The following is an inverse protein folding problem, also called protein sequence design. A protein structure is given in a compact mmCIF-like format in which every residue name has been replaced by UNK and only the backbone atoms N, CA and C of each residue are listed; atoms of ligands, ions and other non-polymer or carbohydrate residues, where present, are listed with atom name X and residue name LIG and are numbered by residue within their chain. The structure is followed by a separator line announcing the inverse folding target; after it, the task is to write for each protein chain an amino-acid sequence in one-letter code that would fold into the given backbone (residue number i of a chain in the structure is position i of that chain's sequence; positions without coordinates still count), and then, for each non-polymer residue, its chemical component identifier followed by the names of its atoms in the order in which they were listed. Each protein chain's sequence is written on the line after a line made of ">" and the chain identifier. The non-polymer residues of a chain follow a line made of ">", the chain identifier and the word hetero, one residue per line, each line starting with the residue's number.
data_IF_643131837873
#
_entry.id   IF_643131837873
#
_cell.length_a   1.000
_cell.length_b   1.000
_cell.length_c   1.000
_cell.angle_alpha   90.00
_cell.angle_beta   90.00
_cell.angle_gamma   90.00
#
_symmetry.space_group_name_H-M   'P 1'
#
loop_
_entity.id
_entity.type
_entity.pdbx_description
1 polymer ?
#
# COMPACT_ATOMS: atom_id res chain seq x y z
N UNK A 1 9.50 28.37 -3.38
CA UNK A 1 8.87 27.01 -3.06
C UNK A 1 8.78 26.12 -4.10
N UNK A 2 9.21 25.08 -4.61
CA UNK A 2 8.37 24.45 -5.82
C UNK A 2 6.88 24.02 -5.95
N UNK A 3 6.14 24.42 -6.79
CA UNK A 3 4.63 24.55 -6.90
C UNK A 3 4.58 22.78 -6.28
N UNK A 4 3.79 22.72 -5.54
CA UNK A 4 2.63 20.98 -5.32
C UNK A 4 2.35 20.48 -6.64
N UNK A 5 2.43 19.43 -6.93
CA UNK A 5 2.15 18.58 -8.14
C UNK A 5 0.32 18.12 -8.25
N UNK A 6 -0.29 18.11 -9.09
CA UNK A 6 -1.85 18.17 -8.85
C UNK A 6 -1.84 16.94 -8.34
N UNK A 7 -3.08 16.77 -6.69
CA UNK A 7 -2.72 15.35 -6.09
C UNK A 7 -3.68 14.83 -7.56
N UNK A 8 -4.58 15.02 -8.53
CA UNK A 8 -5.39 14.56 -9.18
C UNK A 8 -4.35 13.68 -10.63
N UNK A 9 -3.54 14.09 -10.97
CA UNK A 9 -2.81 13.16 -11.82
C UNK A 9 -1.98 12.38 -10.96
N UNK A 10 -1.52 12.29 -9.50
CA UNK A 10 -1.35 11.41 -8.55
C UNK A 10 -1.79 10.29 -8.48
N UNK A 11 -3.43 10.64 -8.44
CA UNK A 11 -4.27 9.80 -7.89
C UNK A 11 -5.10 8.98 -8.90
N UNK A 12 -4.99 9.81 -10.23
CA UNK A 12 -5.27 8.78 -11.87
C UNK A 12 -4.02 7.65 -11.87
N UNK A 13 -2.73 7.82 -11.91
CA UNK A 13 -1.79 7.05 -11.91
C UNK A 13 -1.94 6.18 -10.75
N UNK A 14 -2.50 6.32 -9.63
CA UNK A 14 -2.22 5.13 -8.41
C UNK A 14 -3.43 4.51 -8.78
N UNK A 15 -4.34 4.49 -9.43
CA UNK A 15 -5.68 4.03 -9.74
C UNK A 15 -5.18 2.88 -10.76
N UNK A 16 -4.70 3.44 -11.95
CA UNK A 16 -3.91 2.62 -13.52
C UNK A 16 -2.82 1.74 -12.60
N UNK A 17 -2.35 1.56 -11.42
CA UNK A 17 -1.47 0.83 -11.17
C UNK A 17 -2.30 -0.22 -9.83
N UNK A 18 -3.24 0.41 -9.44
CA UNK A 18 -3.85 -0.78 -8.83
C UNK A 18 -4.80 -1.51 -9.38
N UNK A 19 -5.38 -0.89 -11.05
CA UNK A 19 -6.45 -1.26 -11.65
C UNK A 19 -5.18 -2.72 -12.31
N UNK A 20 -4.24 -2.30 -13.25
CA UNK A 20 -3.06 -3.50 -13.08
C UNK A 20 -2.86 -4.22 -12.37
N UNK A 21 -2.94 -4.17 -10.98
CA UNK A 21 -2.41 -5.10 -10.27
C UNK A 21 -3.73 -6.04 -9.97
N UNK A 22 -5.04 -5.67 -9.84
CA UNK A 22 -6.52 -6.45 -10.00
C UNK A 22 -6.36 -7.24 -11.25
N UNK A 23 -6.26 -6.36 -12.32
CA UNK A 23 -5.75 -7.62 -13.93
C UNK A 23 -5.11 -8.92 -13.38
N UNK A 24 -3.73 -8.85 -12.71
CA UNK A 24 -2.95 -9.40 -12.88
C UNK A 24 -3.49 -10.82 -12.14
N UNK A 25 -4.15 -10.50 -10.67
CA UNK A 25 -5.10 -11.54 -10.02
C UNK A 25 -6.01 -11.70 -10.85
N UNK A 26 -6.39 -11.41 -11.19
CA UNK A 26 -7.67 -12.53 -12.21
C UNK A 26 -6.96 -13.37 -13.31
N UNK A 27 -6.01 -12.90 -14.04
CA UNK A 27 -4.77 -13.50 -14.73
C UNK A 27 -4.38 -14.41 -14.09
N UNK A 28 -3.95 -14.28 -12.93
CA UNK A 28 -3.54 -15.93 -12.18
C UNK A 28 -4.20 -16.82 -11.58
N UNK A 29 -5.50 -16.53 -11.44
CA UNK A 29 -6.70 -17.31 -11.28
C UNK A 29 -6.65 -18.47 -12.28
N UNK A 30 -6.59 -19.85 -11.80
CA UNK A 30 -6.47 -20.43 -12.95
C UNK A 30 -4.89 -21.50 -13.72
N UNK A 31 -3.83 -20.88 -12.79
CA UNK A 31 -2.67 -21.02 -13.61
C UNK A 31 -1.51 -20.91 -12.42
N UNK A 32 -0.44 -22.29 -12.57
CA UNK A 32 0.29 -22.59 -11.08
C UNK A 32 1.21 -21.31 -10.79
N UNK A 33 1.72 -20.54 -11.64
CA UNK A 33 2.45 -19.22 -10.32
C UNK A 33 3.05 -18.29 -11.77
N UNK A 34 2.98 -17.41 -11.96
CA UNK A 34 3.47 -15.99 -13.21
C UNK A 34 3.65 -14.97 -12.96
N UNK A 35 1.95 -14.47 -11.86
CA UNK A 35 1.78 -13.15 -11.78
C UNK A 35 2.07 -12.46 -10.44
N UNK A 36 2.63 -12.97 -9.31
CA UNK A 36 2.81 -13.36 -8.22
C UNK A 36 3.78 -11.80 -8.02
N UNK A 37 5.19 -12.11 -8.70
CA UNK A 37 5.94 -10.61 -8.69
C UNK A 37 5.42 -9.30 -9.37
N UNK A 38 5.03 -9.43 -10.75
CA UNK A 38 4.33 -8.40 -11.30
C UNK A 38 3.39 -7.85 -10.34
N UNK A 39 2.05 -8.62 -10.47
CA UNK A 39 1.57 -8.09 -9.11
C UNK A 39 2.00 -7.14 -8.27
N UNK A 40 2.53 -7.96 -6.94
CA UNK A 40 3.41 -7.15 -6.26
C UNK A 40 4.26 -5.36 -6.33
N UNK A 41 5.09 -5.62 -8.01
CA UNK A 41 5.25 -4.38 -8.33
C UNK A 41 4.62 -3.35 -8.49
N UNK A 42 3.34 -3.49 -9.06
CA UNK A 42 1.98 -2.94 -9.66
C UNK A 42 1.33 -2.23 -8.10
N UNK A 43 1.34 -3.20 -6.84
CA UNK A 43 0.34 -2.80 -5.88
C UNK A 43 1.70 -1.67 -5.51
N UNK A 44 3.11 -2.05 -5.54
CA UNK A 44 3.84 -1.05 -4.78
C UNK A 44 3.84 0.14 -5.18
N UNK A 45 4.08 0.23 -6.48
CA UNK A 45 3.52 1.49 -7.10
C UNK A 45 2.75 2.58 -6.58
N UNK A 46 1.26 1.61 -6.31
CA UNK A 46 -0.15 2.00 -6.18
C UNK A 46 -0.32 2.50 -4.91
N UNK A 47 0.43 2.00 -4.26
CA UNK A 47 0.48 2.00 -2.42
C UNK A 47 1.57 3.59 -2.49
N UNK A 48 2.93 3.81 -2.72
CA UNK A 48 3.93 4.81 -3.09
C UNK A 48 2.76 6.13 -3.33
N UNK A 49 2.26 5.94 -4.74
CA UNK A 49 1.71 6.92 -5.26
C UNK A 49 0.47 7.46 -4.12
N UNK A 50 -0.03 6.94 -3.51
CA UNK A 50 -1.20 7.19 -2.88
C UNK A 50 -1.10 7.76 -1.39
N UNK A 51 0.11 7.28 -1.20
CA UNK A 51 0.70 7.79 -0.04
C UNK A 51 1.37 9.36 -0.07
N UNK A 52 1.68 9.68 -1.46
CA UNK A 52 2.40 11.28 -2.15
C UNK A 52 1.42 12.04 -2.45
N UNK A 53 -0.08 11.24 -2.39
CA UNK A 53 -0.96 11.70 -3.25
C UNK A 53 -1.70 12.40 -1.77
N UNK A 54 -1.90 11.60 -0.79
CA UNK A 54 -2.75 11.96 0.55
C UNK A 54 -1.47 13.15 1.20
N UNK A 55 -0.10 12.87 0.83
CA UNK A 55 0.90 13.91 1.69
C UNK A 55 0.64 15.31 1.18
N UNK A 56 0.21 15.66 -0.41
CA UNK A 56 -0.10 16.51 -0.71
C UNK A 56 -1.16 17.11 -0.66
N UNK A 57 -2.59 16.28 -0.40
CA UNK A 57 -3.27 16.82 0.34
C UNK A 57 -3.52 17.51 1.52
N UNK A 58 -2.89 16.84 2.48
CA UNK A 58 -2.77 17.23 3.97
C UNK A 58 -2.08 18.05 3.95
N UNK A 59 -0.52 18.55 3.08
CA UNK A 59 0.24 19.74 3.72
C UNK A 59 0.20 20.54 2.61
N UNK A 60 -0.49 20.34 1.28
CA UNK A 60 -0.25 21.60 0.41
C UNK A 60 1.35 21.77 -0.21
N UNK A 61 1.64 20.85 0.03
CA UNK A 61 3.36 20.86 -0.31
C UNK A 61 3.49 19.69 -1.54
N UNK A 62 4.76 19.83 -2.23
CA UNK A 62 5.12 19.00 -2.61
C UNK A 62 5.75 17.75 -2.02
N UNK A 63 5.52 16.42 -2.57
CA UNK A 63 5.85 15.55 -1.73
C UNK A 63 7.31 14.96 -1.80
N UNK A 64 7.89 14.47 -0.10
CA UNK A 64 8.93 13.82 -0.53
C UNK A 64 9.36 13.12 -1.49
N UNK A 65 11.08 13.57 -1.67
CA UNK A 65 11.39 12.30 -2.35
C UNK A 65 11.89 11.06 -2.18
N UNK A 66 11.84 9.97 -3.06
CA UNK A 66 12.26 8.72 -2.78
C UNK A 66 10.84 7.68 -2.33
N UNK A 67 10.88 6.60 -1.62
CA UNK A 67 9.85 5.10 -2.49
C UNK A 67 9.71 4.71 -0.84
N UNK A 68 10.50 5.08 0.52
CA UNK A 68 10.24 4.50 1.48
C UNK A 68 8.75 5.00 2.52
N UNK A 69 8.03 3.95 2.35
CA UNK A 69 6.63 3.85 2.53
C UNK A 69 6.53 3.91 3.98
N UNK A 70 7.01 3.98 4.76
CA UNK A 70 7.32 4.06 6.03
C UNK A 70 7.60 5.66 6.82
N UNK A 71 8.80 6.19 6.26
CA UNK A 71 8.89 7.43 5.93
C UNK A 71 7.67 8.58 5.37
N UNK A 72 7.01 7.77 3.94
CA UNK A 72 6.13 9.13 3.57
C UNK A 72 4.55 8.93 4.50
N UNK A 73 4.38 7.59 5.33
CA UNK A 73 3.15 7.72 6.26
C UNK A 73 3.63 8.28 7.40
N UNK A 74 4.45 8.03 7.86
CA UNK A 74 5.19 9.11 9.24
C UNK A 74 4.77 11.00 8.89
N UNK A 75 5.08 11.43 7.55
CA UNK A 75 4.79 12.38 7.19
C UNK A 75 3.29 12.98 6.89
N UNK A 76 2.50 11.84 6.84
CA UNK A 76 1.25 12.48 7.07
C UNK A 76 0.51 13.03 8.25
N UNK A 77 -0.34 13.42 7.97
CA UNK A 77 -1.12 14.22 9.37
C UNK A 77 -1.97 13.21 10.16
N UNK A 78 -1.60 13.25 11.97
CA UNK A 78 -2.32 12.59 12.51
C UNK A 78 -3.47 11.71 12.09
N UNK A 79 -4.80 12.63 11.81
CA UNK A 79 -6.13 12.21 11.41
C UNK A 79 -5.93 11.16 9.96
N UNK A 80 -5.14 11.74 9.37
CA UNK A 80 -4.70 11.04 8.11
C UNK A 80 -3.99 9.38 8.74
N UNK A 81 -3.22 9.30 9.22
CA UNK A 81 -2.77 8.27 9.66
C UNK A 81 -3.57 7.19 10.49
N UNK A 82 -4.72 8.10 11.05
CA UNK A 82 -5.61 7.20 12.10
C UNK A 82 -6.45 6.33 10.83
N UNK A 83 -6.95 7.23 10.14
CA UNK A 83 -8.34 7.03 9.14
C UNK A 83 -7.48 5.51 8.51
N UNK A 84 -5.99 5.85 8.03
CA UNK A 84 -5.18 4.52 7.33
C UNK A 84 -5.38 3.15 8.22
N UNK A 85 -5.08 3.61 9.56
CA UNK A 85 -4.97 2.38 10.26
C UNK A 85 -6.58 2.00 10.80
N UNK A 86 -7.47 2.92 10.81
CA UNK A 86 -8.91 2.28 11.05
C UNK A 86 -9.16 1.57 9.68
N UNK A 87 -9.25 2.23 8.23
CA UNK A 87 -9.44 1.13 7.35
C UNK A 87 -8.78 -0.24 7.15
N UNK A 88 -7.56 -0.28 7.46
CA UNK A 88 -6.60 -0.90 7.56
C UNK A 88 -7.41 -2.22 8.34
N UNK A 89 -7.82 -2.31 9.74
CA UNK A 89 -8.21 -2.97 11.05
C UNK A 89 -9.53 -3.66 10.17
N UNK A 90 -10.18 -2.60 9.64
CA UNK A 90 -11.99 -2.74 9.32
C UNK A 90 -12.14 -3.85 8.12
N UNK A 91 -10.83 -3.48 7.50
CA UNK A 91 -10.42 -4.44 6.05
C UNK A 91 -10.33 -6.18 6.72
N UNK A 92 -9.22 -6.25 7.62
CA UNK A 92 -8.77 -7.67 8.49
C UNK A 92 -9.99 -7.79 9.16
N UNK A 93 -10.73 -7.29 9.74
CA UNK A 93 -11.98 -8.01 10.42
C UNK A 93 -12.78 -8.04 9.42
N UNK A 94 -12.99 -7.99 8.57
CA UNK A 94 -13.89 -8.19 7.53
C UNK A 94 -13.75 -9.52 6.38
N UNK A 95 -12.63 -9.90 6.52
CA UNK A 95 -11.82 -11.13 5.61
C UNK A 95 -12.22 -12.13 6.62
N UNK A 96 -12.94 -13.22 5.91
CA UNK A 96 -13.42 -14.35 6.59
C UNK A 96 -12.09 -15.14 7.26
N UNK A 97 -10.93 -15.23 6.30
CA UNK A 97 -9.54 -16.00 6.96
C UNK A 97 -9.05 -15.50 7.90
N UNK A 98 -8.93 -14.03 7.45
CA UNK A 98 -7.73 -13.41 8.15
C UNK A 98 -8.69 -12.57 10.03
N UNK A 99 -9.79 -13.27 9.45
CA UNK A 99 -10.79 -12.46 11.17
C UNK A 99 -10.29 -13.60 11.74
N UNK A 100 -10.14 -14.86 11.61
CA UNK A 100 -9.76 -16.20 12.64
C UNK A 100 -8.38 -16.57 12.83
N UNK A 101 -7.80 -15.59 12.68
CA UNK A 101 -5.93 -16.01 11.86
C UNK A 101 -5.43 -16.32 13.52
N UNK A 102 -5.68 -15.74 14.44
CA UNK A 102 -5.78 -15.49 15.87
C UNK A 102 -5.73 -17.22 16.42
N UNK A 103 -6.55 -17.96 15.98
CA UNK A 103 -7.20 -19.36 16.23
C UNK A 103 -6.27 -20.14 15.48
N UNK A 104 -6.17 -20.26 14.23
CA UNK A 104 -5.55 -21.26 13.21
C UNK A 104 -4.08 -20.84 13.40
N UNK A 105 -3.40 -19.68 13.54
CA UNK A 105 -1.88 -19.95 13.70
C UNK A 105 -1.60 -18.16 14.68
N UNK A 106 -1.14 -18.21 15.36
CA UNK A 106 -1.02 -16.87 16.46
C UNK A 106 -0.17 -16.26 16.17
N UNK A 107 1.45 -17.16 15.24
CA UNK A 107 2.35 -15.88 14.47
C UNK A 107 1.90 -15.57 13.57
N UNK A 108 0.92 -15.49 12.82
CA UNK A 108 0.73 -14.92 11.92
C UNK A 108 -0.13 -13.75 12.19
N UNK A 109 -0.79 -13.28 13.08
CA UNK A 109 -1.12 -12.63 13.94
C UNK A 109 -0.40 -10.90 13.45
N UNK A 110 1.30 -11.17 13.22
CA UNK A 110 1.64 -10.33 12.39
C UNK A 110 1.17 -9.59 11.42
N UNK A 111 0.91 -10.09 10.55
CA UNK A 111 0.08 -10.18 9.24
C UNK A 111 -1.03 -8.87 9.46
N UNK A 112 -1.49 -8.50 9.84
CA UNK A 112 -2.81 -7.95 10.47
C UNK A 112 -2.17 -6.55 11.45
N UNK A 113 -0.82 -6.20 11.52
CA UNK A 113 -0.39 -5.27 11.79
C UNK A 113 -0.30 -4.26 10.61
N UNK A 114 -0.02 -3.28 10.59
CA UNK A 114 -0.64 -2.44 10.34
C UNK A 114 1.20 -2.21 9.85
N UNK A 115 1.26 -1.37 10.77
CA UNK A 115 2.53 -0.53 11.08
C UNK A 115 4.15 -1.65 10.26
N UNK A 116 3.65 -2.88 11.11
CA UNK A 116 4.91 -3.94 11.01
C UNK A 116 4.40 -4.51 9.18
N UNK A 117 3.48 -4.64 8.85
CA UNK A 117 3.46 -5.01 7.35
C UNK A 117 3.94 -3.53 6.29
N UNK A 118 3.83 -2.58 6.74
CA UNK A 118 4.31 -1.23 6.10
C UNK A 118 5.90 -1.73 6.11
N UNK A 119 6.44 -1.63 6.81
CA UNK A 119 8.02 -2.39 7.62
C UNK A 119 8.33 -3.38 7.04
N UNK A 120 7.67 -4.16 7.13
CA UNK A 120 7.92 -5.47 5.89
C UNK A 120 8.68 -4.91 4.42
N UNK A 121 7.24 -4.40 3.61
CA UNK A 121 7.24 -3.86 2.60
C UNK A 121 8.45 -2.77 1.99
N UNK A 122 8.98 -2.30 3.32
CA UNK A 122 10.01 -1.20 3.27
C UNK A 122 11.18 -2.30 2.23
N UNK A 123 11.91 -3.39 2.32
CA UNK A 123 12.64 -3.83 1.58
C UNK A 123 12.36 -5.07 0.37
N UNK A 124 11.17 -5.13 0.25
CA UNK A 124 10.25 -6.38 -0.28
C UNK A 124 10.29 -5.88 -1.98
N UNK A 125 10.78 -4.74 -2.22
CA UNK A 125 11.03 -4.41 -3.86
C UNK A 125 12.30 -4.72 -3.92
N UNK A 126 12.95 -4.71 -3.10
CA UNK A 126 14.80 -4.44 -3.02
C UNK A 126 14.70 -6.19 -3.62
N UNK A 127 14.31 -7.18 -2.19
CA UNK A 127 14.24 -8.73 -2.19
C UNK A 127 14.15 -9.32 -3.72
N UNK A 128 12.67 -8.87 -3.86
CA UNK A 128 12.09 -9.11 -5.17
C UNK A 128 13.12 -8.84 -6.47
N UNK A 129 13.29 -7.81 -6.62
CA UNK A 129 14.20 -7.66 -7.69
C UNK A 129 15.54 -8.06 -7.95
N UNK A 130 16.28 -8.33 -6.81
CA UNK A 130 17.04 -8.96 -6.55
C UNK A 130 17.39 -10.60 -5.98
N UNK A 131 16.43 -11.47 -6.62
CA UNK A 131 15.48 -12.31 -5.89
C UNK A 131 17.20 -13.36 -6.88
N UNK A 132 17.86 -13.33 -7.56
CA UNK A 132 18.24 -14.21 -8.22
C UNK A 132 20.09 -13.32 -8.21
N UNK A 133 20.11 -12.73 -6.89
CA UNK A 133 21.68 -12.11 -6.73
C UNK A 133 21.91 -12.23 -5.23
N UNK A 134 20.79 -12.48 -4.47
CA UNK A 134 20.67 -12.62 -2.83
C UNK A 134 20.77 -13.76 -2.51
N UNK A 135 22.00 -13.31 -1.36
CA UNK A 135 22.23 -14.88 -0.64
C UNK A 135 20.87 -15.61 0.47
N UNK A 136 20.55 -16.75 0.67
CA UNK A 136 19.89 -17.57 1.08
C UNK A 136 19.44 -16.92 2.52
N UNK A 137 19.80 -15.83 2.90
CA UNK A 137 19.74 -16.08 4.34
C UNK A 137 18.74 -14.01 4.62
N UNK A 138 19.30 -13.26 3.22
CA UNK A 138 18.27 -12.28 2.73
C UNK A 138 16.67 -12.64 2.60
N UNK A 139 16.39 -13.63 1.97
CA UNK A 139 15.25 -14.34 1.43
C UNK A 139 14.25 -15.06 2.93
N UNK A 140 14.94 -15.06 4.05
CA UNK A 140 14.19 -14.61 5.63
C UNK A 140 13.32 -14.07 6.01
N UNK A 141 12.78 -12.89 5.36
CA UNK A 141 11.97 -12.07 5.67
C UNK A 141 10.46 -12.08 5.64
N UNK A 142 9.93 -11.28 6.69
CA UNK A 142 8.47 -11.29 6.83
C UNK A 142 8.08 -11.32 5.58
N UNK A 143 6.89 -12.04 5.73
CA UNK A 143 5.99 -11.95 4.55
C UNK A 143 4.36 -10.85 5.10
N UNK A 144 3.91 -10.20 3.89
CA UNK A 144 3.03 -9.14 4.46
C UNK A 144 1.91 -9.40 2.89
N UNK A 145 0.99 -8.69 3.04
CA UNK A 145 -0.33 -8.67 2.51
C UNK A 145 -0.23 -7.38 1.93
N UNK A 146 0.16 -7.16 0.67
CA UNK A 146 0.40 -5.55 -0.13
C UNK A 146 -0.82 -5.25 -0.70
N UNK A 147 -1.99 -5.93 -0.83
CA UNK A 147 -2.90 -6.01 -1.61
C UNK A 147 -3.92 -5.48 -0.07
N UNK A 148 -3.98 -5.48 1.38
CA UNK A 148 -4.40 -5.05 2.46
C UNK A 148 -3.97 -3.83 2.62
N UNK A 149 -2.77 -3.23 2.49
CA UNK A 149 -1.92 -2.03 2.46
C UNK A 149 -2.34 -1.08 1.78
N UNK A 150 -2.75 -1.40 0.23
CA UNK A 150 -3.12 -0.40 -0.82
C UNK A 150 -4.86 -0.08 -0.68
N UNK A 151 -5.32 -1.28 -0.25
CA UNK A 151 -6.80 -1.14 -0.35
C UNK A 151 -7.15 -0.18 1.35
N UNK A 152 -6.74 0.28 1.80
CA UNK A 152 -6.60 0.75 3.54
C UNK A 152 -6.26 2.33 2.88
N UNK A 153 -5.22 2.38 2.09
CA UNK A 153 -4.37 3.79 2.13
C UNK A 153 -5.84 4.09 0.83
N UNK A 154 -5.75 3.51 -0.42
CA UNK A 154 -6.98 4.04 -1.38
C UNK A 154 -7.83 4.07 -1.00
N UNK A 155 -8.55 3.29 -0.13
CA UNK A 155 -9.87 4.16 0.28
C UNK A 155 -9.64 5.10 1.27
N UNK A 156 -9.12 5.39 2.14
CA UNK A 156 -8.84 7.23 2.65
C UNK A 156 -8.57 8.02 1.69
N UNK A 157 -7.86 7.74 0.53
CA UNK A 157 -7.48 8.20 -0.60
C UNK A 157 -8.39 8.82 -1.75
N UNK A 158 -9.17 8.06 -1.93
CA UNK A 158 -10.30 7.96 -2.66
C UNK A 158 -11.68 9.23 -1.83
N UNK A 159 -11.37 8.95 -0.72
CA UNK A 159 -12.40 10.11 0.10
C UNK A 159 -12.00 11.30 0.11
N UNK A 160 -10.81 11.36 0.44
CA UNK A 160 -9.81 12.80 0.65
C UNK A 160 -10.04 13.35 -0.95
N UNK A 161 -9.88 12.90 -2.07
CA UNK A 161 -9.90 13.74 -3.32
C UNK A 161 -11.44 13.83 -3.62
N UNK A 162 -12.35 12.77 -3.27
CA UNK A 162 -13.75 13.58 -3.51
C UNK A 162 -14.23 14.58 -2.71
N UNK A 163 -13.57 14.72 -1.41
CA UNK A 163 -14.13 15.64 -0.67
C UNK A 163 -13.18 16.85 -0.93
N UNK A 164 -12.41 16.61 -1.75
CA UNK A 164 -11.33 18.40 -2.25
C UNK A 164 -12.02 18.36 -3.16
N UNK A 165 -12.50 17.35 -4.22
CA UNK A 165 -13.29 17.69 -5.21
C UNK A 165 -14.45 18.41 -5.06
N UNK A 166 -15.48 18.40 -4.15
CA UNK A 166 -16.56 18.95 -3.19
C UNK A 166 -16.25 20.28 -2.55
N UNK A 167 -15.02 20.60 -2.30
CA UNK A 167 -14.35 21.80 -1.92
C UNK A 167 -14.28 23.11 -2.58
N UNK A 168 -14.58 22.71 -4.15
CA UNK A 168 -14.09 23.60 -5.08
C UNK A 168 -15.60 24.63 -5.42
N UNK A 169 -15.56 25.49 -5.41
CA UNK A 169 -16.93 26.54 -5.53
C UNK A 169 -17.33 26.69 -7.15
#
# INVERSE_FOLDING_TARGET
>A
MPKPPDYREIYQLAEHYSEASRLLEEQAKGKEWGCSAPKLFVDSFAVELYLKCLYVLDRNKAHPYGHDWEKLFNKLLPQTKTAICDAFERIVRSDPVLSHLDVINPEALKLTDFNRSLKAAKDTFEKRRYLYDLQPEVLKSEWFYAHLLREAIRKVTRMDVRLAGLSKP
#
